data_IF_124708785715
#
_entry.id   IF_124708785715
#
_cell.length_a   1.000
_cell.length_b   1.000
_cell.length_c   1.000
_cell.angle_alpha   90.00
_cell.angle_beta   90.00
_cell.angle_gamma   90.00
#
_symmetry.space_group_name_H-M   'P 1'
#
loop_
_entity.id
_entity.type
_entity.pdbx_description
1 polymer ?
#
# COMPACT_ATOMS: atom_id res chain seq x y z
N UNK A 1 -11.11 -6.45 11.53
CA UNK A 1 -9.78 -6.95 10.64
C UNK A 1 -8.38 -7.45 11.41
N UNK A 2 -8.00 -8.47 11.00
CA UNK A 2 -6.27 -9.06 12.27
C UNK A 2 -5.34 -8.05 12.17
N UNK A 3 -5.39 -7.95 13.91
CA UNK A 3 -4.55 -6.69 13.92
C UNK A 3 -3.05 -7.03 13.39
N UNK A 4 -2.40 -8.18 13.17
CA UNK A 4 -0.94 -8.44 12.80
C UNK A 4 -1.43 -7.97 11.12
N UNK A 5 -2.17 -8.54 10.58
CA UNK A 5 -2.61 -7.73 8.57
C UNK A 5 -2.76 -6.32 8.81
N UNK A 6 -3.05 -5.33 9.75
CA UNK A 6 -3.02 -4.05 9.54
C UNK A 6 -1.22 -3.62 10.08
N UNK A 7 -0.54 -4.38 10.71
CA UNK A 7 0.65 -3.54 10.67
C UNK A 7 1.49 -4.38 10.04
N UNK A 8 1.01 -5.69 9.40
CA UNK A 8 2.06 -5.55 8.23
C UNK A 8 1.56 -4.39 7.05
N UNK A 9 0.20 -4.51 6.80
CA UNK A 9 0.20 -3.02 5.81
C UNK A 9 0.47 -1.94 6.11
N UNK A 10 0.52 -1.80 7.82
CA UNK A 10 1.63 -0.23 8.08
C UNK A 10 3.05 -0.25 7.38
N UNK A 11 4.11 -1.31 8.07
CA UNK A 11 5.38 -1.85 7.43
C UNK A 11 5.26 -1.31 5.99
N UNK A 12 4.47 -1.88 5.07
CA UNK A 12 4.58 -2.38 3.48
C UNK A 12 3.69 -0.89 2.88
N UNK A 13 3.19 -0.67 3.69
CA UNK A 13 2.89 1.15 3.29
C UNK A 13 3.54 2.03 3.22
N UNK A 14 4.84 2.05 4.40
CA UNK A 14 5.79 2.77 4.64
C UNK A 14 6.78 2.58 3.85
N UNK A 15 6.85 0.96 3.34
CA UNK A 15 8.42 0.81 2.23
C UNK A 15 7.61 1.09 1.06
N UNK A 16 6.34 0.91 0.54
CA UNK A 16 6.23 1.16 -0.84
C UNK A 16 6.05 2.85 -1.08
N UNK A 17 6.06 3.65 0.04
CA UNK A 17 5.87 5.18 -0.30
C UNK A 17 6.41 5.72 -1.13
N UNK A 18 7.79 5.20 -1.76
CA UNK A 18 8.57 5.40 -2.96
C UNK A 18 8.55 5.22 -4.39
N UNK A 19 7.49 3.92 -4.46
CA UNK A 19 6.87 3.72 -5.37
C UNK A 19 6.08 4.15 -6.60
N UNK A 20 6.91 4.88 -7.81
CA UNK A 20 6.16 6.28 -8.66
C UNK A 20 4.78 6.54 -9.06
N UNK A 21 4.02 5.11 -8.88
CA UNK A 21 2.91 5.07 -9.09
C UNK A 21 1.45 5.61 -8.30
N UNK A 22 1.91 5.93 -7.28
CA UNK A 22 0.74 6.29 -5.87
C UNK A 22 0.75 7.86 -5.81
N UNK A 23 -0.60 8.71 -6.17
CA UNK A 23 -0.43 10.01 -5.74
C UNK A 23 -1.25 10.36 -4.48
N UNK A 24 -1.37 9.62 -3.74
CA UNK A 24 -2.30 9.06 -2.26
C UNK A 24 -2.44 8.79 -1.20
N UNK A 25 -1.05 8.92 -0.89
CA UNK A 25 -0.24 8.21 0.35
C UNK A 25 0.00 8.93 1.25
N UNK A 26 -1.19 9.79 1.83
CA UNK A 26 -1.38 10.41 2.82
C UNK A 26 -2.99 11.26 2.73
N UNK A 27 -3.43 10.59 2.55
CA UNK A 27 -5.29 11.47 2.58
C UNK A 27 -6.14 10.47 3.24
N UNK A 28 -6.48 11.06 4.53
CA UNK A 28 -7.54 10.65 5.02
C UNK A 28 -8.95 11.46 5.09
N UNK A 29 -9.79 11.28 4.42
CA UNK A 29 -10.59 11.78 4.26
C UNK A 29 -12.73 10.85 4.36
N UNK A 30 -13.14 11.32 5.32
CA UNK A 30 -14.05 10.39 5.53
C UNK A 30 -15.45 11.31 4.18
N UNK A 31 -16.19 10.41 4.06
CA UNK A 31 -17.29 10.62 3.30
C UNK A 31 -18.04 11.56 3.65
N UNK A 32 -19.19 12.28 2.89
CA UNK A 32 -20.28 12.76 3.97
C UNK A 32 -21.59 12.28 3.47
N UNK A 33 -22.64 12.81 4.08
CA UNK A 33 -24.06 12.07 3.60
C UNK A 33 -24.36 12.44 2.16
N UNK A 34 -24.52 11.47 1.17
CA UNK A 34 -24.74 11.77 -0.16
C UNK A 34 -23.29 12.12 -0.73
N UNK A 35 -22.14 11.93 -0.49
CA UNK A 35 -20.81 11.81 -1.15
C UNK A 35 -20.64 10.90 -1.65
N UNK A 36 -19.47 10.55 -2.40
CA UNK A 36 -18.87 9.18 -3.31
C UNK A 36 -17.44 9.31 -3.05
N UNK A 37 -17.69 7.87 -2.08
CA UNK A 37 -16.43 7.54 -1.69
C UNK A 37 -15.65 7.85 -0.27
N UNK A 38 -14.48 7.19 -0.01
CA UNK A 38 -13.77 7.86 1.57
C UNK A 38 -12.64 7.34 0.82
N UNK A 39 -11.22 8.68 1.40
CA UNK A 39 -9.57 8.47 1.46
C UNK A 39 -9.29 7.37 2.49
N UNK A 40 -7.94 6.61 2.14
CA UNK A 40 -7.55 6.08 3.25
C UNK A 40 -6.06 6.69 2.86
N UNK A 41 -4.83 6.64 3.72
CA UNK A 41 -3.93 6.81 3.68
C UNK A 41 -2.98 5.73 2.97
N UNK A 42 -3.39 4.47 3.09
CA UNK A 42 -2.56 3.27 2.87
C UNK A 42 -3.27 2.74 1.41
N UNK A 43 -2.49 2.20 0.74
CA UNK A 43 -2.67 1.04 -0.15
C UNK A 43 -3.54 1.80 -1.32
N UNK A 44 -4.57 2.19 -1.10
CA UNK A 44 -5.31 3.23 -2.61
C UNK A 44 -4.66 3.98 -3.45
N UNK A 45 -4.71 3.57 -4.70
CA UNK A 45 -3.96 4.55 -5.65
C UNK A 45 -5.11 4.73 -6.30
N UNK A 46 -4.82 6.07 -7.12
CA UNK A 46 -6.21 6.87 -8.30
C UNK A 46 -5.45 5.76 -9.82
N UNK A 47 -6.32 5.13 -10.12
CA UNK A 47 -5.68 4.41 -11.66
C UNK A 47 -7.07 4.85 -12.93
N UNK A 48 -6.71 4.56 -13.25
CA UNK A 48 -8.16 4.41 -15.24
C UNK A 48 -8.03 4.05 -15.91
N UNK A 49 -9.36 3.29 -15.86
CA UNK A 49 -10.07 2.35 -17.12
C UNK A 49 -9.50 3.10 -18.33
N UNK A 50 -9.62 2.40 -19.47
CA UNK A 50 -9.51 2.09 -20.99
C UNK A 50 -10.58 3.24 -21.22
N UNK A 51 -11.79 3.68 -20.63
CA UNK A 51 -12.69 4.92 -20.95
C UNK A 51 -12.33 6.21 -20.41
N UNK A 52 -11.34 6.13 -19.83
CA UNK A 52 -10.73 7.48 -18.57
C UNK A 52 -11.48 7.54 -17.67
N UNK A 53 -12.23 6.77 -17.00
CA UNK A 53 -12.81 6.58 -15.72
C UNK A 53 -12.06 6.63 -14.77
N UNK A 54 -11.77 7.73 -13.78
CA UNK A 54 -10.69 7.07 -12.37
C UNK A 54 -11.26 5.79 -11.39
N UNK A 55 -10.27 5.80 -11.17
CA UNK A 55 -10.84 4.00 -10.01
C UNK A 55 -10.36 3.91 -8.82
N UNK A 56 -10.93 3.24 -7.94
CA UNK A 56 -9.40 3.30 -6.67
C UNK A 56 -9.11 2.04 -6.63
N UNK A 57 -7.53 1.96 -6.61
CA UNK A 57 -6.89 0.37 -7.09
C UNK A 57 -6.50 0.31 -5.72
N UNK A 58 -6.53 -0.77 -4.92
CA UNK A 58 -5.68 -1.43 -3.97
C UNK A 58 -4.59 -1.81 -4.23
N UNK A 59 -3.19 -1.35 -4.59
CA UNK A 59 -1.88 -1.62 -4.48
C UNK A 59 -1.10 -1.60 -3.48
N UNK A 60 -0.60 -2.78 -3.04
CA UNK A 60 -0.26 -3.39 -1.73
C UNK A 60 1.51 -3.82 -2.59
N UNK A 61 2.51 -3.66 -1.28
CA UNK A 61 3.59 -4.24 -1.65
C UNK A 61 3.70 -5.68 -0.70
N UNK A 62 3.49 -6.49 -1.13
CA UNK A 62 3.80 -8.24 -0.57
C UNK A 62 4.41 -8.44 0.63
N UNK A 63 5.79 -7.38 -0.54
CA UNK A 63 7.24 -8.24 1.11
C UNK A 63 8.16 -7.06 0.83
N UNK A 64 8.76 -6.21 2.16
CA UNK A 64 9.75 -5.47 1.74
C UNK A 64 10.92 -5.99 1.73
N UNK A 65 11.40 -7.83 2.01
CA UNK A 65 12.23 -8.43 1.97
C UNK A 65 13.29 -8.31 0.97
N UNK A 66 13.97 -7.79 0.36
CA UNK A 66 14.70 -7.62 -0.89
C UNK A 66 16.06 -8.20 -0.81
N UNK A 67 16.17 -9.29 -1.78
CA UNK A 67 17.50 -9.89 -1.74
C UNK A 67 18.74 -8.63 -2.45
N UNK A 68 18.39 -7.92 -2.95
CA UNK A 68 19.47 -6.93 -3.63
C UNK A 68 19.90 -5.92 -2.25
N UNK A 69 21.26 -5.09 -2.56
CA UNK A 69 21.66 -4.06 -2.16
C UNK A 69 21.76 -3.07 -2.78
N UNK A 70 20.46 -2.29 -3.36
CA UNK A 70 20.64 -1.13 -4.33
C UNK A 70 21.07 0.00 -3.47
N UNK A 71 21.53 0.93 -4.15
CA UNK A 71 22.55 2.04 -2.95
C UNK A 71 21.09 3.05 -2.51
N UNK A 72 20.14 3.10 -3.39
CA UNK A 72 18.79 4.42 -3.43
C UNK A 72 17.76 3.13 -2.77
N UNK A 73 17.69 2.01 -3.16
CA UNK A 73 16.35 1.61 -2.47
C UNK A 73 16.70 1.51 -0.66
N UNK A 74 15.10 1.93 -0.41
CA UNK A 74 15.28 1.75 1.00
C UNK A 74 15.27 0.25 1.91
N UNK A 75 14.45 -0.12 0.84
CA UNK A 75 14.24 -1.80 1.58
C UNK A 75 15.39 -2.47 0.68
N UNK A 76 16.68 -2.21 0.38
CA UNK A 76 17.77 -3.06 0.34
C UNK A 76 18.45 -3.74 1.59
N UNK A 77 18.39 -4.87 1.31
CA UNK A 77 19.14 -6.10 2.49
C UNK A 77 19.70 -5.60 3.94
N UNK A 78 20.76 -5.10 3.47
CA UNK A 78 21.59 -3.86 4.55
C UNK A 78 21.33 -2.80 5.39
N UNK A 79 20.12 -2.56 4.76
CA UNK A 79 19.00 -1.52 6.04
C UNK A 79 18.65 -2.34 7.03
N UNK A 80 18.64 -1.24 8.23
CA UNK A 80 17.88 -1.99 9.38
C UNK A 80 16.71 -1.39 9.26
N UNK A 81 15.56 -2.24 9.05
CA UNK A 81 13.91 -1.61 8.69
C UNK A 81 13.06 -2.84 9.17
N UNK A 82 12.14 -2.72 9.75
CA UNK A 82 10.97 -3.65 9.95
C UNK A 82 10.88 -4.54 8.62
N UNK A 83 10.89 -5.64 8.70
CA UNK A 83 10.42 -6.50 7.35
C UNK A 83 9.15 -7.00 7.66
N UNK A 84 8.37 -7.22 6.20
CA UNK A 84 6.98 -7.81 6.77
C UNK A 84 7.18 -8.94 5.20
N UNK A 85 6.00 -9.44 5.37
CA UNK A 85 5.27 -10.48 4.24
C UNK A 85 4.18 -10.74 4.27
N UNK A 86 3.43 -10.80 3.61
CA UNK A 86 2.39 -11.00 3.85
C UNK A 86 1.92 -12.98 3.24
N UNK A 87 1.36 -13.48 3.32
CA UNK A 87 0.87 -14.73 3.06
C UNK A 87 -0.48 -14.60 2.29
N UNK A 88 -0.29 -15.40 0.89
CA UNK A 88 -1.64 -15.52 -0.22
C UNK A 88 -2.40 -15.17 0.74
N UNK A 89 -3.01 -16.59 1.93
CA UNK A 89 -4.01 -16.32 2.85
C UNK A 89 -4.29 -14.98 3.09
N UNK A 90 -3.52 -14.16 4.16
CA UNK A 90 -3.61 -13.05 4.73
C UNK A 90 -4.08 -11.81 3.57
N UNK A 91 -3.41 -11.97 2.44
CA UNK A 91 -3.84 -11.09 1.38
C UNK A 91 -5.35 -10.88 1.16
N UNK A 92 -6.01 -12.49 1.09
CA UNK A 92 -7.61 -12.70 0.75
C UNK A 92 -8.37 -12.13 1.83
N UNK A 93 -7.97 -12.08 3.05
CA UNK A 93 -8.38 -11.51 4.35
C UNK A 93 -8.90 -9.96 4.01
N UNK A 94 -7.96 -9.11 2.94
CA UNK A 94 -8.15 -8.17 3.25
C UNK A 94 -9.21 -7.52 2.18
N UNK A 95 -9.61 -8.33 1.39
CA UNK A 95 -11.10 -8.28 0.00
C UNK A 95 -12.33 -9.14 0.44
#
# INVERSE_FOLDING_TARGET
MNENILKKLEILGAAARYDVSCSSSGSQRENEAGGLGNARSCGICHSFTEDGRCISLLKILFTNDCMYDCAYCINRRSNDIPRAAFKPSELIELT
#
